data_IF_665583374733
#
_entry.id   IF_665583374733
#
_cell.length_a   1.000
_cell.length_b   1.000
_cell.length_c   1.000
_cell.angle_alpha   90.00
_cell.angle_beta   90.00
_cell.angle_gamma   90.00
#
_symmetry.space_group_name_H-M   'P 1'
#
loop_
_entity.id
_entity.type
_entity.pdbx_description
1 polymer ?
#
# COMPACT_ATOMS: atom_id res chain seq x y z
N UNK A 1 41.15 -9.71 -4.88
CA UNK A 1 41.11 -9.66 -6.43
C UNK A 1 39.72 -9.01 -6.41
N UNK A 2 38.92 -8.37 -7.08
CA UNK A 2 38.00 -7.67 -7.38
C UNK A 2 37.55 -8.94 -7.86
N UNK A 3 36.04 -8.86 -7.88
CA UNK A 3 35.33 -8.36 -9.19
C UNK A 3 33.30 -8.35 -8.62
N UNK A 4 33.09 -7.18 -9.28
CA UNK A 4 32.63 -6.48 -9.14
C UNK A 4 31.67 -7.00 -10.36
N UNK A 5 30.11 -7.80 -10.58
CA UNK A 5 29.25 -7.30 -11.63
C UNK A 5 27.56 -7.47 -11.35
N UNK A 6 27.48 -6.13 -11.44
CA UNK A 6 25.97 -6.22 -11.93
C UNK A 6 25.65 -6.57 -13.10
N UNK A 7 24.68 -7.52 -12.83
CA UNK A 7 23.58 -7.61 -13.82
C UNK A 7 22.82 -7.10 -13.97
N UNK A 8 23.25 -5.88 -15.30
CA UNK A 8 21.47 -4.92 -16.12
C UNK A 8 21.56 -5.99 -17.01
N UNK A 9 20.42 -6.11 -16.92
CA UNK A 9 19.21 -7.11 -17.79
C UNK A 9 19.79 -5.95 -19.74
N UNK A 10 20.18 -7.12 -20.33
CA UNK A 10 20.15 -7.18 -22.04
C UNK A 10 18.93 -6.40 -22.30
N UNK A 11 18.74 -5.34 -22.82
CA UNK A 11 17.91 -5.11 -24.17
C UNK A 11 18.74 -4.68 -25.45
N UNK A 12 18.77 -5.49 -26.90
CA UNK A 12 19.23 -5.24 -27.78
C UNK A 12 18.58 -4.95 -28.69
N UNK A 13 18.44 -3.52 -28.92
CA UNK A 13 17.83 -2.62 -30.11
C UNK A 13 18.99 -1.48 -30.64
N UNK A 14 19.12 -1.61 -31.76
CA UNK A 14 19.38 -0.66 -32.70
C UNK A 14 19.80 1.01 -32.34
N UNK A 15 20.79 1.88 -32.25
CA UNK A 15 21.01 3.18 -31.95
C UNK A 15 20.17 4.18 -32.52
N UNK A 16 19.19 4.63 -31.28
CA UNK A 16 18.52 5.73 -31.85
C UNK A 16 19.37 6.65 -30.57
N UNK A 17 19.47 7.89 -30.87
CA UNK A 17 19.94 8.98 -29.69
C UNK A 17 18.69 9.79 -29.29
N UNK A 18 18.24 8.81 -27.77
CA UNK A 18 17.65 9.43 -26.45
C UNK A 18 18.04 9.69 -25.24
N UNK A 19 18.66 10.69 -24.86
CA UNK A 19 19.30 10.54 -23.59
C UNK A 19 17.77 10.41 -22.66
N UNK A 20 17.55 9.44 -22.45
CA UNK A 20 16.91 8.89 -21.23
C UNK A 20 18.02 9.12 -20.08
N UNK A 21 17.22 10.31 -19.04
CA UNK A 21 17.93 10.46 -17.41
C UNK A 21 18.40 9.09 -17.14
N UNK A 22 19.73 8.63 -17.08
CA UNK A 22 19.57 7.82 -16.21
C UNK A 22 20.00 8.29 -15.04
N UNK A 23 18.62 7.67 -14.68
CA UNK A 23 18.16 7.96 -12.78
C UNK A 23 19.34 6.70 -12.11
N UNK A 24 20.13 7.03 -11.09
CA UNK A 24 20.92 6.37 -10.26
C UNK A 24 20.02 6.21 -8.97
N UNK A 25 19.91 4.68 -8.47
CA UNK A 25 19.07 4.66 -7.49
C UNK A 25 20.18 5.10 -6.09
N UNK A 26 19.99 5.72 -5.47
CA UNK A 26 20.93 6.05 -4.05
C UNK A 26 20.26 4.79 -3.14
N UNK A 27 21.20 3.91 -3.31
CA UNK A 27 21.84 3.14 -1.97
C UNK A 27 21.86 3.85 -0.74
N UNK A 28 20.78 3.54 -0.08
CA UNK A 28 21.18 4.26 1.33
C UNK A 28 21.25 3.09 2.92
N UNK A 29 21.46 1.74 2.20
CA UNK A 29 22.35 0.92 3.01
C UNK A 29 21.90 -0.32 3.52
N UNK A 30 22.21 -0.74 4.16
CA UNK A 30 21.26 -1.64 5.17
C UNK A 30 21.25 -1.71 6.47
N UNK A 31 19.91 -1.78 7.05
CA UNK A 31 20.16 -1.62 8.82
C UNK A 31 19.22 -3.34 9.09
N UNK A 32 20.21 -3.46 10.39
CA UNK A 32 19.74 -4.73 10.85
C UNK A 32 19.17 -4.49 12.38
N UNK A 33 18.40 -5.66 12.96
CA UNK A 33 18.03 -5.35 13.78
C UNK A 33 19.05 -5.26 14.94
N UNK A 34 18.85 -4.86 16.34
CA UNK A 34 19.27 -4.78 17.47
C UNK A 34 19.36 -5.78 18.43
N UNK A 35 18.00 -6.34 18.38
CA UNK A 35 17.74 -7.22 19.44
C UNK A 35 17.03 -8.47 18.64
N UNK A 36 16.77 -9.49 18.75
CA UNK A 36 15.60 -10.57 18.62
C UNK A 36 15.20 -11.20 19.54
N UNK A 37 13.87 -11.94 19.71
CA UNK A 37 13.07 -13.24 20.61
C UNK A 37 12.97 -14.16 19.52
N UNK A 38 13.13 -15.60 19.83
CA UNK A 38 13.04 -16.66 18.78
C UNK A 38 12.22 -17.52 20.14
N UNK A 39 10.89 -17.58 19.67
CA UNK A 39 9.69 -18.61 20.84
C UNK A 39 8.77 -18.73 20.19
N UNK A 40 7.43 -19.07 21.18
CA UNK A 40 6.10 -19.14 20.64
C UNK A 40 5.22 -17.94 21.04
N UNK A 41 5.41 -17.24 22.19
CA UNK A 41 5.26 -16.23 22.55
C UNK A 41 5.67 -14.76 22.55
N UNK A 42 5.37 -13.33 22.81
CA UNK A 42 5.93 -12.51 22.64
C UNK A 42 5.65 -11.97 24.03
N UNK A 43 7.00 -11.97 24.91
CA UNK A 43 7.16 -11.13 26.04
C UNK A 43 8.36 -10.19 25.59
N UNK A 44 8.40 -8.64 26.34
CA UNK A 44 8.95 -7.40 26.33
C UNK A 44 10.14 -7.66 26.81
N UNK A 45 11.06 -9.31 27.97
CA UNK A 45 11.58 -9.02 28.55
C UNK A 45 12.56 -9.94 28.12
N UNK A 46 12.57 -10.58 27.10
CA UNK A 46 13.53 -12.19 26.83
C UNK A 46 14.68 -11.49 25.68
N UNK A 47 14.87 -10.44 25.28
CA UNK A 47 15.61 -10.33 23.96
C UNK A 47 16.72 -10.29 24.03
N UNK A 48 17.37 -11.50 23.33
CA UNK A 48 18.88 -11.39 23.05
C UNK A 48 19.54 -10.65 21.76
N UNK A 49 20.49 -10.18 21.94
CA UNK A 49 21.67 -9.38 20.84
C UNK A 49 21.32 -9.89 19.65
N UNK A 50 21.29 -9.14 18.51
CA UNK A 50 21.31 -9.53 17.42
C UNK A 50 23.17 -10.24 16.73
N UNK A 51 22.68 -11.09 16.30
CA UNK A 51 24.62 -11.60 16.17
C UNK A 51 24.15 -11.28 14.58
N UNK A 52 23.59 -11.18 14.06
CA UNK A 52 23.85 -11.63 12.09
C UNK A 52 23.99 -12.88 12.13
N UNK A 53 23.27 -13.81 12.86
CA UNK A 53 23.03 -15.20 12.42
C UNK A 53 21.98 -15.97 11.83
N UNK A 54 22.07 -16.96 11.48
CA UNK A 54 21.08 -17.52 10.80
C UNK A 54 19.84 -18.14 11.87
N UNK A 55 18.93 -17.57 11.71
CA UNK A 55 17.52 -17.28 12.28
C UNK A 55 16.50 -18.71 12.05
N UNK A 56 16.48 -19.86 13.01
CA UNK A 56 15.41 -20.86 12.19
C UNK A 56 13.87 -20.93 12.91
N UNK A 57 13.28 -20.90 12.00
CA UNK A 57 11.43 -20.87 12.42
C UNK A 57 11.20 -22.41 12.43
N UNK A 58 10.66 -22.74 13.72
CA UNK A 58 10.40 -23.90 13.86
C UNK A 58 9.23 -24.13 14.47
N UNK A 59 8.79 -25.55 14.32
CA UNK A 59 7.01 -25.61 15.22
C UNK A 59 7.56 -25.11 16.67
N UNK A 60 8.32 -25.69 17.50
CA UNK A 60 9.07 -25.15 19.12
C UNK A 60 8.96 -23.72 18.77
N UNK A 61 9.48 -22.91 17.94
CA UNK A 61 9.81 -21.74 18.10
C UNK A 61 9.06 -20.76 16.69
N UNK A 62 8.02 -20.53 16.68
CA UNK A 62 7.49 -20.44 15.56
C UNK A 62 7.94 -18.41 14.82
N UNK A 63 7.59 -18.53 16.35
CA UNK A 63 8.02 -16.92 16.13
C UNK A 63 9.16 -15.92 16.27
N UNK A 64 9.63 -15.46 15.36
CA UNK A 64 10.86 -14.69 15.76
C UNK A 64 10.06 -12.80 15.78
N UNK A 65 10.64 -12.42 16.92
CA UNK A 65 10.72 -10.57 16.79
C UNK A 65 11.93 -10.42 17.03
N UNK A 66 11.99 -8.71 16.53
CA UNK A 66 13.38 -8.23 15.73
C UNK A 66 12.81 -6.28 16.72
N UNK A 67 13.76 -6.28 17.07
CA UNK A 67 13.76 -4.79 18.10
C UNK A 67 14.49 -4.28 16.70
N UNK A 68 14.54 -2.91 16.54
CA UNK A 68 15.39 -1.98 15.56
C UNK A 68 16.35 -1.12 16.89
N UNK A 69 15.89 -0.75 17.99
CA UNK A 69 15.63 -0.14 19.39
C UNK A 69 15.52 1.01 18.80
N UNK A 70 15.47 1.90 17.19
CA UNK A 70 15.17 3.25 17.00
C UNK A 70 14.05 2.41 16.35
N UNK A 71 13.14 3.66 15.34
CA UNK A 71 12.77 3.73 14.61
C UNK A 71 12.83 3.87 13.01
N UNK A 72 12.82 2.77 12.20
CA UNK A 72 13.31 2.37 11.08
C UNK A 72 12.59 2.61 10.03
N UNK A 73 12.65 2.62 8.70
CA UNK A 73 11.97 2.39 7.74
C UNK A 73 12.88 2.16 6.54
N UNK A 74 11.88 1.38 5.80
CA UNK A 74 12.90 0.97 4.20
C UNK A 74 11.87 -0.36 3.72
N UNK A 75 12.12 -0.76 2.54
CA UNK A 75 12.11 -2.16 1.86
C UNK A 75 12.06 -2.99 2.66
N UNK A 76 11.71 -4.07 3.47
CA UNK A 76 11.84 -5.17 4.20
C UNK A 76 12.86 -5.84 2.81
N UNK A 77 13.23 -6.88 3.22
CA UNK A 77 14.21 -7.87 2.55
C UNK A 77 14.61 -9.39 3.45
N UNK A 78 14.36 -10.61 3.13
CA UNK A 78 15.23 -11.71 4.02
C UNK A 78 15.60 -12.29 2.52
N UNK A 79 16.95 -13.28 2.97
CA UNK A 79 17.54 -14.19 2.25
C UNK A 79 17.44 -15.64 3.18
N UNK A 80 16.33 -16.35 2.50
CA UNK A 80 16.15 -17.47 2.99
C UNK A 80 17.22 -18.38 1.93
N UNK A 81 17.77 -19.34 3.58
CA UNK A 81 18.64 -20.15 2.94
C UNK A 81 18.36 -21.37 2.77
N UNK A 82 17.27 -22.24 3.04
CA UNK A 82 16.75 -23.52 2.87
C UNK A 82 15.10 -23.16 3.55
N UNK A 83 14.43 -23.94 2.16
CA UNK A 83 13.23 -23.75 2.89
C UNK A 83 12.76 -25.36 2.39
N UNK A 84 12.14 -26.20 3.34
CA UNK A 84 11.35 -27.53 3.15
C UNK A 84 9.95 -27.19 2.99
N UNK A 85 10.13 -27.38 1.25
CA UNK A 85 8.19 -27.85 0.52
C UNK A 85 8.35 -26.15 0.53
N UNK A 86 6.81 -26.24 0.50
CA UNK A 86 6.13 -24.59 0.64
C UNK A 86 6.38 -24.35 2.45
N UNK A 87 6.75 -23.33 2.62
CA UNK A 87 6.55 -22.43 3.67
C UNK A 87 6.12 -20.98 3.76
N UNK A 88 4.65 -20.82 4.69
CA UNK A 88 4.46 -19.56 4.78
C UNK A 88 4.93 -18.67 5.84
N UNK A 89 5.02 -17.85 5.91
CA UNK A 89 5.17 -16.89 6.47
C UNK A 89 4.65 -15.54 6.73
N UNK A 90 4.03 -15.34 8.10
CA UNK A 90 3.15 -13.67 8.02
C UNK A 90 4.50 -12.68 8.59
N UNK A 91 4.42 -11.86 8.25
CA UNK A 91 5.19 -10.70 8.75
C UNK A 91 4.13 -9.41 9.42
N UNK A 92 4.42 -8.83 10.99
CA UNK A 92 4.02 -7.70 10.93
C UNK A 92 4.83 -6.75 11.06
N UNK A 93 4.28 -5.52 11.00
CA UNK A 93 5.16 -4.09 11.66
C UNK A 93 4.46 -3.37 12.37
N UNK A 94 5.39 -2.78 13.62
CA UNK A 94 4.91 -2.13 14.82
C UNK A 94 6.14 -0.81 14.91
N UNK A 95 5.55 0.13 15.16
CA UNK A 95 6.25 1.66 15.50
C UNK A 95 6.00 1.21 17.49
N UNK A 96 4.83 0.74 17.90
CA UNK A 96 5.05 0.04 19.66
C UNK A 96 4.97 -1.38 19.38
N UNK A 97 5.63 -1.71 20.77
CA UNK A 97 5.57 -3.50 20.60
C UNK A 97 4.39 -4.27 20.97
N UNK A 98 3.37 -3.84 21.43
CA UNK A 98 1.82 -3.93 21.77
C UNK A 98 1.29 -4.19 20.46
N UNK A 99 1.73 -3.32 19.46
CA UNK A 99 0.88 -3.37 18.33
C UNK A 99 0.82 -4.43 17.85
N UNK A 100 2.09 -5.86 17.66
CA UNK A 100 2.65 -6.71 17.26
C UNK A 100 1.00 -7.81 17.30
N UNK A 101 0.69 -7.83 18.59
CA UNK A 101 -0.40 -8.58 18.85
C UNK A 101 -1.94 -8.40 18.42
N UNK A 102 -1.82 -7.54 18.13
CA UNK A 102 -3.22 -7.27 16.76
C UNK A 102 -3.14 -7.86 15.32
N UNK A 103 -4.25 -8.20 15.05
CA UNK A 103 -4.59 -8.94 13.72
C UNK A 103 -3.69 -8.12 12.48
N UNK A 104 -4.22 -6.88 12.56
CA UNK A 104 -3.35 -5.90 11.69
C UNK A 104 -2.11 -5.02 12.27
N UNK A 105 -1.38 -5.45 13.17
CA UNK A 105 -0.49 -4.44 13.93
C UNK A 105 -0.57 -3.43 14.49
N UNK A 106 -0.36 -2.22 13.88
CA UNK A 106 -0.55 -0.83 14.12
C UNK A 106 -1.14 -0.49 12.95
N UNK A 107 -1.47 -1.51 11.78
CA UNK A 107 -2.45 -1.22 10.72
C UNK A 107 -3.80 -1.74 10.81
N UNK A 108 -5.10 -1.00 10.02
CA UNK A 108 -4.28 -0.51 8.70
C UNK A 108 -4.57 0.96 9.29
N UNK A 109 -3.82 1.36 8.11
CA UNK A 109 -3.66 3.03 7.96
C UNK A 109 -4.26 3.54 6.25
N UNK A 110 -5.51 3.69 6.46
CA UNK A 110 -6.58 3.95 5.15
C UNK A 110 -6.74 5.65 4.64
N UNK A 111 -5.81 6.39 5.53
CA UNK A 111 -6.59 7.87 5.55
C UNK A 111 -5.98 8.11 3.68
N UNK A 112 -4.93 7.47 3.37
CA UNK A 112 -4.55 7.69 2.19
C UNK A 112 -3.72 6.13 1.26
N UNK A 113 -4.12 6.50 -0.17
CA UNK A 113 -3.03 5.29 -1.10
C UNK A 113 -2.04 5.97 -0.80
N UNK A 114 -0.84 4.95 -0.46
CA UNK A 114 0.19 4.76 -0.24
C UNK A 114 1.60 4.25 -0.55
N UNK A 115 2.43 4.26 -0.60
CA UNK A 115 3.69 3.25 -1.39
C UNK A 115 3.92 2.34 -0.19
N UNK A 116 2.98 2.33 0.87
CA UNK A 116 3.46 1.89 2.18
C UNK A 116 2.47 0.73 2.35
N UNK A 117 2.89 -0.45 2.96
CA UNK A 117 1.72 -1.70 3.74
C UNK A 117 0.49 -0.86 4.22
N UNK A 118 -0.29 -0.34 3.56
CA UNK A 118 -1.94 0.06 4.40
C UNK A 118 -2.19 -1.19 5.71
N UNK A 119 -1.55 -2.50 5.47
CA UNK A 119 -2.44 -3.25 6.53
C UNK A 119 -1.50 -3.77 7.58
N UNK A 120 -0.01 -2.99 7.62
CA UNK A 120 1.06 -3.03 8.76
C UNK A 120 1.11 -4.69 8.60
N UNK A 121 0.45 -5.90 7.51
CA UNK A 121 1.16 -7.03 7.73
C UNK A 121 1.09 -7.23 6.66
N UNK A 122 1.84 -8.66 6.10
CA UNK A 122 1.80 -9.58 5.06
C UNK A 122 2.33 -10.95 4.95
N UNK A 123 1.32 -11.79 3.93
CA UNK A 123 2.07 -13.04 4.16
C UNK A 123 2.66 -13.51 2.73
N UNK A 124 3.95 -14.18 2.67
CA UNK A 124 4.66 -14.66 1.59
C UNK A 124 4.84 -15.78 1.62
N UNK A 125 4.96 -16.79 0.65
CA UNK A 125 5.14 -17.95 0.01
C UNK A 125 6.48 -17.84 -0.08
N UNK A 126 7.38 -18.70 1.19
CA UNK A 126 8.65 -19.42 0.77
C UNK A 126 8.45 -20.45 -0.51
N UNK A 127 8.89 -20.25 -1.43
CA UNK A 127 9.26 -22.03 -2.54
C UNK A 127 10.76 -22.48 -2.40
N UNK A 128 11.62 -21.21 -2.53
CA UNK A 128 12.47 -21.67 -3.05
C UNK A 128 13.63 -20.63 -2.48
N UNK A 129 15.13 -21.04 -1.52
CA UNK A 129 16.16 -20.03 -1.43
C UNK A 129 16.29 -18.92 -2.40
N UNK A 130 16.56 -17.72 -1.65
CA UNK A 130 17.01 -16.90 -1.81
C UNK A 130 16.53 -15.43 -1.45
N UNK A 131 16.78 -13.83 -1.99
CA UNK A 131 16.15 -12.98 -1.14
C UNK A 131 14.58 -12.60 -2.18
N UNK A 132 13.72 -12.54 -0.52
CA UNK A 132 12.58 -12.04 -0.50
C UNK A 132 12.31 -10.23 -0.38
N UNK A 133 11.95 -9.68 -1.04
CA UNK A 133 11.90 -7.95 -0.95
C UNK A 133 10.10 -7.95 -0.71
N UNK A 134 9.54 -6.99 0.21
CA UNK A 134 8.37 -6.92 0.17
C UNK A 134 8.38 -6.00 -0.73
N UNK A 135 6.96 -5.58 -1.66
CA UNK A 135 6.77 -4.18 -2.61
C UNK A 135 6.45 -3.20 -2.05
N UNK A 136 5.78 -3.34 -1.06
CA UNK A 136 5.53 -1.63 -0.57
C UNK A 136 6.86 -1.30 0.93
N UNK A 137 6.78 0.03 1.04
CA UNK A 137 7.81 0.28 1.72
C UNK A 137 6.93 0.32 3.32
N UNK A 138 8.28 0.22 4.57
CA UNK A 138 7.35 0.50 5.64
C UNK A 138 7.72 1.53 6.20
N UNK A 139 7.02 2.65 6.16
CA UNK A 139 7.65 4.21 6.61
C UNK A 139 7.80 4.49 7.67
N UNK A 140 8.04 3.92 8.74
CA UNK A 140 8.55 3.43 10.16
C UNK A 140 7.66 2.55 10.88
N UNK A 141 8.42 1.77 11.39
CA UNK A 141 8.83 0.67 12.14
C UNK A 141 9.97 0.46 13.22
N UNK A 142 9.86 0.26 14.66
CA UNK A 142 10.76 -0.31 15.63
C UNK A 142 10.72 -2.00 15.55
N UNK A 143 9.70 -2.24 15.50
CA UNK A 143 9.37 -3.49 15.80
C UNK A 143 8.66 -4.25 14.49
N UNK A 144 9.24 -5.33 14.41
CA UNK A 144 8.84 -6.56 13.45
C UNK A 144 8.51 -7.74 13.94
N UNK A 145 7.64 -8.45 13.18
CA UNK A 145 7.48 -9.92 13.82
C UNK A 145 7.10 -10.85 12.86
N UNK A 146 7.87 -11.85 12.90
CA UNK A 146 7.85 -13.28 11.69
C UNK A 146 7.07 -14.33 12.34
N UNK A 147 6.19 -14.81 11.82
CA UNK A 147 5.61 -15.74 12.47
C UNK A 147 5.69 -16.89 11.22
N UNK A 148 6.44 -18.25 11.22
CA UNK A 148 5.59 -19.15 10.50
C UNK A 148 4.23 -19.89 10.81
N UNK A 149 3.67 -19.83 9.40
CA UNK A 149 2.33 -20.43 9.73
C UNK A 149 1.96 -21.93 9.31
N UNK A 150 3.19 -22.56 8.43
CA UNK A 150 3.38 -24.06 8.28
C UNK A 150 4.37 -24.36 9.42
N UNK A 151 4.27 -25.71 9.82
CA UNK A 151 4.97 -26.79 10.39
C UNK A 151 6.71 -27.12 9.80
N UNK A 152 7.28 -26.27 9.31
CA UNK A 152 8.84 -26.42 9.24
C UNK A 152 10.02 -25.85 8.66
N UNK A 153 11.00 -26.24 9.61
CA UNK A 153 11.87 -25.15 9.36
C UNK A 153 12.62 -24.58 8.32
N UNK A 154 12.53 -23.35 8.47
CA UNK A 154 13.51 -22.01 7.63
C UNK A 154 14.58 -21.69 8.46
N UNK A 155 15.52 -22.28 7.98
CA UNK A 155 16.76 -21.06 8.12
C UNK A 155 17.06 -20.05 7.59
N UNK A 156 16.94 -19.09 8.19
CA UNK A 156 17.52 -17.87 7.23
C UNK A 156 19.03 -17.46 7.22
N UNK A 157 19.50 -17.26 6.36
CA UNK A 157 21.03 -16.96 6.51
C UNK A 157 21.19 -15.45 7.26
N UNK A 158 20.55 -14.52 7.12
CA UNK A 158 20.56 -12.63 7.15
C UNK A 158 19.71 -12.04 6.79
N UNK A 159 18.53 -11.68 8.02
CA UNK A 159 17.24 -10.53 7.83
C UNK A 159 18.08 -9.39 7.88
N UNK A 160 17.85 -8.77 6.78
CA UNK A 160 18.33 -7.20 6.88
C UNK A 160 17.16 -6.22 6.14
N UNK A 161 17.09 -5.05 6.48
CA UNK A 161 16.49 -4.05 5.72
C UNK A 161 16.95 -3.49 4.89
N UNK A 162 16.80 -3.06 3.78
CA UNK A 162 17.30 -2.19 3.24
C UNK A 162 17.13 -0.68 4.11
N UNK A 163 18.58 -0.17 4.73
CA UNK A 163 18.76 1.21 5.35
C UNK A 163 17.73 2.36 4.69
N UNK A 164 17.51 2.90 5.39
CA UNK A 164 17.18 4.64 5.28
C UNK A 164 17.51 5.29 6.27
N UNK A 165 17.91 4.78 7.71
CA UNK A 165 18.05 6.18 8.10
C UNK A 165 19.09 5.72 9.34
N UNK A 166 19.71 6.65 9.84
CA UNK A 166 20.00 7.26 11.23
C UNK A 166 19.77 8.65 11.10
N UNK A 167 19.49 9.30 12.85
CA UNK A 167 18.94 10.70 13.01
C UNK A 167 18.76 11.67 12.41
N UNK A 168 17.53 12.04 12.25
CA UNK A 168 17.59 13.81 11.85
C UNK A 168 17.57 13.60 10.12
N UNK A 169 18.46 14.12 9.52
CA UNK A 169 18.31 14.81 8.40
C UNK A 169 18.39 13.74 7.08
N UNK A 170 18.59 12.49 7.35
CA UNK A 170 18.14 10.96 6.70
C UNK A 170 16.78 11.03 6.24
N UNK A 171 15.84 11.50 7.55
CA UNK A 171 14.01 11.14 7.41
C UNK A 171 14.04 12.39 6.64
N UNK A 172 14.93 13.32 6.73
CA UNK A 172 13.82 14.29 5.60
C UNK A 172 14.73 13.98 3.78
N UNK A 173 15.73 13.43 4.04
CA UNK A 173 15.95 12.71 2.28
C UNK A 173 15.04 11.45 2.39
N UNK A 174 14.37 11.14 3.21
CA UNK A 174 13.38 9.92 3.14
C UNK A 174 12.29 10.61 2.19
N UNK A 175 11.70 12.00 3.11
CA UNK A 175 10.40 12.14 1.99
C UNK A 175 10.54 12.63 0.56
N UNK A 176 11.46 12.49 0.45
CA UNK A 176 12.03 13.00 -1.00
C UNK A 176 12.34 12.16 -2.23
N UNK A 177 11.84 12.19 -3.23
CA UNK A 177 11.50 11.43 -4.65
C UNK A 177 12.33 12.23 -5.63
N UNK A 178 13.44 11.30 -6.05
CA UNK A 178 13.53 11.77 -7.57
C UNK A 178 12.57 11.70 -8.75
N UNK A 179 12.29 13.28 -9.91
CA UNK A 179 11.33 13.03 -11.11
C UNK A 179 11.69 11.28 -11.29
N UNK A 180 10.52 10.92 -12.08
CA UNK A 180 10.49 9.88 -12.78
C UNK A 180 10.68 8.58 -11.91
N UNK A 181 11.23 8.66 -10.22
CA UNK A 181 11.56 7.34 -9.69
C UNK A 181 10.32 7.39 -8.72
N UNK A 182 9.14 8.35 -9.00
CA UNK A 182 8.13 7.88 -7.85
C UNK A 182 7.79 5.80 -7.93
N UNK A 183 7.63 5.48 -7.04
CA UNK A 183 7.18 4.42 -7.20
C UNK A 183 5.83 3.92 -7.14
N UNK A 184 5.39 3.10 -8.53
CA UNK A 184 3.92 3.38 -8.56
C UNK A 184 3.60 2.28 -7.60
N UNK A 185 2.17 2.45 -6.89
CA UNK A 185 1.56 1.40 -5.90
C UNK A 185 1.30 0.31 -6.39
N UNK A 186 0.88 0.73 -8.07
CA UNK A 186 0.11 -0.45 -9.23
C UNK A 186 1.49 -0.80 -10.32
N UNK A 187 1.21 -1.76 -10.19
CA UNK A 187 2.13 -2.17 -11.45
C UNK A 187 1.47 -2.36 -12.16
N UNK A 188 2.10 -2.08 -13.66
CA UNK A 188 1.32 -1.55 -14.77
C UNK A 188 1.52 -2.66 -15.83
N UNK A 189 1.29 -3.54 -16.47
CA UNK A 189 1.54 -4.60 -17.19
C UNK A 189 0.49 -4.44 -18.78
N UNK A 190 1.06 -5.06 -19.34
CA UNK A 190 0.20 -5.11 -21.06
C UNK A 190 -1.18 -5.99 -20.72
N UNK A 191 -1.67 -6.53 -19.19
CA UNK A 191 -2.64 -7.00 -19.37
C UNK A 191 -3.26 -6.06 -18.43
N UNK A 192 -2.55 -4.96 -17.70
CA UNK A 192 -3.80 -4.40 -16.96
C UNK A 192 -2.80 -3.63 -15.95
N UNK A 193 -3.65 -2.83 -15.07
CA UNK A 193 -3.29 -2.69 -13.62
C UNK A 193 -2.92 -3.65 -12.54
N UNK A 194 -1.89 -4.53 -12.51
CA UNK A 194 -1.59 -5.14 -10.79
C UNK A 194 -2.02 -4.56 -9.98
N UNK A 195 -2.71 -4.68 -8.98
CA UNK A 195 -3.33 -3.62 -7.57
C UNK A 195 -2.99 -5.23 -6.43
N UNK A 196 -2.47 -4.80 -5.74
CA UNK A 196 -2.01 -5.39 -4.14
C UNK A 196 -3.05 -5.07 -3.30
N UNK A 197 -2.95 -5.59 -2.23
CA UNK A 197 -4.09 -5.03 -1.53
C UNK A 197 -3.06 -3.85 -0.34
N UNK A 198 -4.04 -2.30 -0.41
CA UNK A 198 -3.83 -1.49 0.19
C UNK A 198 -4.88 -0.07 0.30
N UNK A 199 -5.19 0.81 0.72
CA UNK A 199 -6.05 1.85 0.55
C UNK A 199 -6.58 2.13 -0.93
N UNK A 200 -7.77 2.01 -1.14
CA UNK A 200 -7.91 2.57 -2.13
C UNK A 200 -7.22 4.08 -2.86
N UNK A 201 -6.85 3.83 -4.21
CA UNK A 201 -6.72 4.83 -4.71
C UNK A 201 -7.70 5.51 -5.25
N UNK A 202 -8.32 6.86 -4.96
CA UNK A 202 -8.91 7.44 -5.72
C UNK A 202 -8.78 8.42 -7.27
N UNK A 203 -9.91 8.05 -7.76
CA UNK A 203 -9.63 8.57 -9.16
C UNK A 203 -10.09 10.26 -8.68
N UNK A 204 -9.09 11.35 -9.53
CA UNK A 204 -9.80 12.32 -9.72
C UNK A 204 -10.66 13.30 -10.92
N UNK A 205 -11.03 12.07 -11.95
CA UNK A 205 -12.00 12.17 -12.51
C UNK A 205 -13.52 12.07 -12.28
N UNK A 206 -13.38 10.97 -10.76
CA UNK A 206 -14.93 10.87 -10.43
C UNK A 206 -15.32 12.48 -8.99
N UNK A 207 -14.49 13.25 -9.18
CA UNK A 207 -14.31 13.85 -7.98
C UNK A 207 -15.87 14.80 -8.44
N UNK A 208 -16.63 15.30 -7.40
CA UNK A 208 -18.28 15.72 -7.39
C UNK A 208 -18.94 14.86 -8.44
N UNK A 209 -18.72 14.24 -8.65
CA UNK A 209 -19.79 13.13 -9.66
C UNK A 209 -21.09 12.62 -8.73
N UNK A 210 -21.87 12.14 -8.80
CA UNK A 210 -22.99 11.88 -8.35
C UNK A 210 -24.35 10.73 -9.49
N UNK A 211 -24.87 9.78 -8.78
CA UNK A 211 -25.95 9.20 -9.73
C UNK A 211 -25.15 8.60 -10.88
N UNK A 212 -24.25 7.80 -10.62
CA UNK A 212 -23.35 7.55 -11.69
C UNK A 212 -23.10 5.69 -11.66
N UNK A 213 -23.13 5.10 -13.17
CA UNK A 213 -22.85 4.07 -13.00
C UNK A 213 -21.52 3.78 -13.45
N UNK A 214 -20.56 3.19 -12.78
CA UNK A 214 -19.24 2.62 -12.81
C UNK A 214 -19.10 1.28 -13.35
N UNK A 215 -18.41 0.93 -14.65
CA UNK A 215 -17.99 -0.20 -15.35
C UNK A 215 -16.59 -0.65 -15.47
N UNK A 216 -16.11 -1.61 -14.99
CA UNK A 216 -14.65 -1.77 -14.88
C UNK A 216 -14.50 -3.74 -15.37
N UNK A 217 -13.41 -4.13 -15.39
CA UNK A 217 -12.58 -5.42 -15.89
C UNK A 217 -11.96 -5.67 -14.80
N UNK A 218 -12.12 -6.83 -14.28
CA UNK A 218 -11.31 -7.22 -12.94
C UNK A 218 -11.12 -9.00 -13.43
N UNK A 219 -9.32 -9.36 -13.37
CA UNK A 219 -8.92 -10.94 -12.81
C UNK A 219 -8.15 -10.60 -11.54
N UNK A 220 -9.12 -11.55 -10.99
CA UNK A 220 -8.47 -11.63 -8.91
C UNK A 220 -7.30 -12.97 -9.40
N UNK A 221 -6.22 -12.59 -8.74
CA UNK A 221 -5.18 -13.04 -9.06
C UNK A 221 -4.63 -13.88 -7.63
N UNK A 222 -5.38 -13.52 -6.68
CA UNK A 222 -5.73 -14.37 -5.49
C UNK A 222 -6.42 -13.06 -4.24
N UNK A 223 -7.22 -13.98 -3.75
CA UNK A 223 -8.12 -14.23 -2.82
C UNK A 223 -9.28 -12.98 -2.95
N UNK A 224 -9.69 -12.28 -3.76
CA UNK A 224 -10.92 -11.06 -4.15
C UNK A 224 -10.05 -9.22 -4.53
N UNK A 225 -11.13 -9.04 -4.81
CA UNK A 225 -10.57 -7.45 -5.52
C UNK A 225 -11.53 -6.50 -4.41
N UNK A 226 -10.93 -5.52 -4.27
CA UNK A 226 -11.84 -4.19 -3.75
C UNK A 226 -11.53 -2.80 -4.58
N UNK A 227 -13.11 -1.90 -4.14
CA UNK A 227 -13.17 -0.73 -5.24
C UNK A 227 -14.45 -0.51 -4.42
N UNK A 228 -14.64 1.07 -4.75
CA UNK A 228 -15.36 2.21 -4.09
C UNK A 228 -16.04 3.28 -4.79
N UNK A 229 -17.36 3.27 -4.60
CA UNK A 229 -18.14 4.26 -5.57
C UNK A 229 -18.46 5.37 -4.21
N UNK A 230 -19.26 6.18 -4.68
CA UNK A 230 -19.47 7.37 -3.96
C UNK A 230 -18.90 8.26 -2.93
N UNK A 231 -17.74 7.64 -2.97
CA UNK A 231 -16.32 7.54 -2.03
C UNK A 231 -15.95 8.96 -1.82
N UNK A 232 -15.47 9.62 -0.78
CA UNK A 232 -14.80 10.97 -0.63
C UNK A 232 -13.21 10.88 -1.89
N UNK A 233 -12.81 11.98 -2.14
CA UNK A 233 -11.52 11.76 -2.08
C UNK A 233 -10.52 10.58 -1.21
N UNK A 234 -10.24 11.50 -0.09
CA UNK A 234 -9.71 10.12 0.73
C UNK A 234 -10.48 8.75 0.65
N UNK A 235 -9.54 7.67 1.41
CA UNK A 235 -10.42 6.26 1.03
C UNK A 235 -11.48 6.11 2.12
N UNK A 236 -12.87 6.95 2.34
CA UNK A 236 -13.52 6.59 3.18
C UNK A 236 -15.20 6.60 2.48
N UNK A 237 -15.76 6.20 2.97
CA UNK A 237 -17.14 5.96 2.05
C UNK A 237 -17.35 4.48 2.09
N UNK A 238 -18.37 4.11 0.82
CA UNK A 238 -18.92 3.14 0.55
C UNK A 238 -17.89 2.23 0.07
N UNK A 239 -17.32 1.20 0.89
CA UNK A 239 -16.03 0.40 0.15
C UNK A 239 -17.09 -1.69 -0.42
N UNK A 240 -16.51 -1.75 -1.26
CA UNK A 240 -16.63 -3.22 -1.69
C UNK A 240 -15.99 -4.06 -1.85
N UNK A 241 -15.52 -5.37 -1.51
CA UNK A 241 -14.75 -6.41 -1.62
C UNK A 241 -15.57 -7.30 -2.07
N UNK A 242 -14.72 -8.13 -3.33
CA UNK A 242 -15.36 -9.39 -3.75
C UNK A 242 -14.74 -10.05 -3.30
N UNK A 243 -15.07 -11.37 -2.90
CA UNK A 243 -13.97 -12.39 -2.69
C UNK A 243 -14.12 -13.71 -3.71
N UNK A 244 -13.02 -14.63 -3.99
CA UNK A 244 -12.87 -15.67 -5.11
C UNK A 244 -13.21 -16.90 -4.16
N UNK A 245 -12.88 -18.04 -4.91
CA UNK A 245 -13.25 -19.39 -4.60
C UNK A 245 -12.03 -19.87 -3.63
N UNK A 246 -10.90 -18.78 -3.37
CA UNK A 246 -9.94 -18.96 -2.45
C UNK A 246 -9.19 -20.87 -3.08
N UNK A 247 -9.18 -20.97 -3.97
CA UNK A 247 -8.33 -22.13 -4.85
C UNK A 247 -7.07 -22.50 -3.55
N UNK A 248 -6.76 -23.41 -3.45
CA UNK A 248 -5.69 -24.24 -2.20
C UNK A 248 -3.98 -23.95 -2.61
N UNK A 249 -4.13 -23.41 -4.16
CA UNK A 249 -2.78 -23.17 -4.90
C UNK A 249 -1.99 -21.79 -4.70
N UNK A 250 -3.00 -21.06 -4.41
CA UNK A 250 -3.36 -19.16 -4.03
C UNK A 250 -3.02 -19.04 -2.70
N UNK A 251 -4.28 -19.55 -1.97
CA UNK A 251 -4.58 -19.08 -0.59
C UNK A 251 -3.86 -19.06 0.54
N UNK A 252 -3.99 -18.49 1.12
CA UNK A 252 -3.08 -18.25 2.17
C UNK A 252 -3.79 -19.03 3.57
N UNK A 253 -2.51 -19.71 4.12
CA UNK A 253 -3.23 -20.57 5.69
C UNK A 253 -4.07 -19.67 6.72
N UNK A 254 -3.51 -18.28 6.90
CA UNK A 254 -4.13 -17.45 7.38
C UNK A 254 -4.98 -16.86 7.16
N UNK A 255 -5.59 -17.06 6.20
CA UNK A 255 -7.32 -16.23 5.45
C UNK A 255 -8.37 -15.98 6.00
N UNK A 256 -8.63 -15.09 6.65
CA UNK A 256 -9.78 -15.21 7.63
C UNK A 256 -10.80 -15.21 6.62
N UNK A 257 -11.56 -16.61 6.37
CA UNK A 257 -12.89 -16.84 6.09
C UNK A 257 -13.72 -16.72 6.59
N UNK A 258 -13.71 -15.92 7.89
CA UNK A 258 -15.40 -15.39 8.64
C UNK A 258 -15.09 -13.71 8.56
N UNK A 259 -14.25 -12.80 8.11
CA UNK A 259 -13.97 -11.75 7.83
C UNK A 259 -14.22 -11.28 6.12
N UNK A 260 -14.04 -12.43 5.41
CA UNK A 260 -13.59 -12.55 4.02
C UNK A 260 -14.40 -13.75 3.57
N UNK A 261 -15.51 -14.20 3.63
CA UNK A 261 -15.91 -15.73 3.47
C UNK A 261 -15.56 -15.55 1.55
N UNK A 262 -16.04 -16.95 1.48
CA UNK A 262 -15.64 -17.13 -0.28
C UNK A 262 -16.39 -16.51 -1.00
N UNK A 263 -16.42 -16.42 -2.35
CA UNK A 263 -17.82 -16.18 -3.28
C UNK A 263 -18.84 -15.10 -2.49
N UNK A 264 -18.20 -14.43 -1.96
CA UNK A 264 -18.96 -13.09 -1.01
C UNK A 264 -18.92 -11.62 -1.45
N UNK A 265 -19.62 -10.77 -1.47
CA UNK A 265 -19.57 -9.30 -1.63
C UNK A 265 -19.71 -9.18 -0.15
N UNK A 266 -18.80 -8.42 0.42
CA UNK A 266 -18.49 -7.76 1.81
C UNK A 266 -18.62 -6.26 1.26
N UNK A 267 -19.53 -5.86 1.84
CA UNK A 267 -19.94 -4.34 2.04
C UNK A 267 -19.21 -3.52 3.58
N UNK A 268 -18.52 -2.36 3.51
CA UNK A 268 -18.44 -1.28 4.71
C UNK A 268 -18.84 -0.05 4.03
N UNK A 269 -19.54 1.19 5.00
CA UNK A 269 -19.12 2.21 4.69
C UNK A 269 -18.31 2.97 6.05
N UNK A 270 -17.48 3.03 5.20
CA UNK A 270 -16.05 3.25 6.54
C UNK A 270 -14.61 3.33 5.75
N UNK A 271 -13.79 3.55 6.24
CA UNK A 271 -12.09 3.58 6.05
C UNK A 271 -11.45 2.21 6.00
N UNK A 272 -11.99 0.92 6.35
CA UNK A 272 -11.71 -0.15 6.01
C UNK A 272 -13.29 -1.67 6.15
N UNK A 273 -12.83 -2.65 6.11
CA UNK A 273 -13.75 -4.23 7.19
C UNK A 273 -13.54 -3.96 8.10
N UNK A 274 -12.80 -3.54 8.91
CA UNK A 274 -11.77 -3.94 10.31
C UNK A 274 -12.22 -2.31 11.03
N UNK A 275 -13.08 -2.69 12.47
CA UNK A 275 -13.33 -2.08 13.00
C UNK A 275 -12.01 -2.06 14.27
N UNK A 276 -11.27 -0.49 14.74
CA UNK A 276 -10.72 -0.55 15.86
C UNK A 276 -10.58 0.72 16.38
N UNK A 277 -10.49 1.25 17.45
CA UNK A 277 -10.05 2.23 18.13
C UNK A 277 -10.02 3.73 17.34
N UNK A 278 -8.77 3.39 16.38
CA UNK A 278 -8.85 4.85 15.25
C UNK A 278 -9.45 4.93 14.40
N UNK A 279 -10.14 3.71 13.77
CA UNK A 279 -10.50 3.71 12.92
C UNK A 279 -12.12 2.77 12.89
N UNK A 280 -12.93 3.54 13.47
CA UNK A 280 -14.54 3.14 13.77
C UNK A 280 -15.41 3.34 12.68
N UNK A 281 -16.02 1.36 12.14
CA UNK A 281 -16.40 1.09 11.08
C UNK A 281 -17.74 0.55 10.90
N UNK A 282 -18.92 1.24 10.82
CA UNK A 282 -20.20 0.25 10.99
C UNK A 282 -20.23 -1.57 10.25
N UNK A 283 -21.26 -2.15 10.79
CA UNK A 283 -21.35 -3.76 10.76
C UNK A 283 -20.82 -3.78 9.13
N UNK A 284 -20.30 -4.57 9.04
CA UNK A 284 -19.88 -5.20 7.65
C UNK A 284 -20.98 -5.97 6.92
N UNK A 285 -21.83 -5.68 5.83
CA UNK A 285 -22.96 -6.54 5.57
C UNK A 285 -21.79 -7.56 4.61
N UNK A 286 -22.81 -8.36 4.42
CA UNK A 286 -22.62 -10.04 3.56
C UNK A 286 -22.99 -10.35 2.86
N UNK A 287 -23.15 -10.62 1.15
CA UNK A 287 -24.20 -11.14 0.50
C UNK A 287 -23.28 -12.04 -0.34
N UNK A 288 -23.37 -13.37 0.07
CA UNK A 288 -22.93 -14.38 -0.54
C UNK A 288 -23.80 -14.83 -1.84
N UNK A 289 -23.00 -15.19 -2.85
CA UNK A 289 -23.44 -15.02 -4.13
C UNK A 289 -23.44 -17.00 -4.85
N UNK A 290 -24.62 -16.44 -5.71
CA UNK A 290 -24.94 -17.88 -6.04
C UNK A 290 -24.07 -19.03 -7.41
N UNK A 291 -22.99 -17.76 -7.44
CA UNK A 291 -21.79 -17.98 -8.67
C UNK A 291 -20.81 -17.94 -8.15
N UNK A 292 -20.30 -18.62 -8.56
CA UNK A 292 -18.46 -19.42 -8.11
C UNK A 292 -17.66 -18.33 -8.79
N UNK A 293 -16.90 -17.19 -7.85
CA UNK A 293 -16.36 -16.24 -8.66
C UNK A 293 -14.60 -16.96 -8.47
N UNK A 294 -14.08 -17.11 -9.82
CA UNK A 294 -12.83 -17.70 -9.90
C UNK A 294 -11.48 -16.78 -10.15
N UNK A 295 -10.62 -17.16 -9.50
CA UNK A 295 -9.33 -16.33 -9.84
C UNK A 295 -9.07 -17.15 -10.82
N UNK A 296 -7.99 -16.03 -11.64
CA UNK A 296 -7.31 -16.24 -12.63
C UNK A 296 -8.52 -16.04 -13.88
N UNK A 297 -9.55 -15.40 -14.15
CA UNK A 297 -10.92 -15.72 -14.99
C UNK A 297 -10.66 -14.10 -14.73
N UNK A 298 -11.58 -13.23 -16.23
CA UNK A 298 -11.81 -11.89 -16.25
C UNK A 298 -13.22 -12.04 -15.78
N UNK A 299 -13.70 -10.92 -15.33
CA UNK A 299 -15.03 -10.65 -14.96
C UNK A 299 -15.53 -8.87 -15.12
N UNK A 300 -17.00 -9.11 -15.62
CA UNK A 300 -17.36 -7.26 -15.78
C UNK A 300 -17.82 -6.97 -14.48
N UNK A 301 -17.58 -5.88 -14.16
CA UNK A 301 -18.35 -5.37 -12.60
C UNK A 301 -19.17 -4.09 -13.23
N UNK A 302 -20.19 -4.17 -12.78
CA UNK A 302 -21.35 -2.58 -12.76
C UNK A 302 -21.27 -2.58 -11.78
N UNK A 303 -21.41 -1.28 -11.40
CA UNK A 303 -21.91 -0.94 -9.76
C UNK A 303 -22.83 0.69 -10.19
N UNK A 304 -24.24 0.62 -9.73
CA UNK A 304 -24.77 1.83 -9.91
C UNK A 304 -25.72 2.26 -9.01
N UNK A 305 -25.29 3.52 -8.78
CA UNK A 305 -25.92 4.27 -8.11
C UNK A 305 -27.23 4.69 -8.12
N UNK A 306 -28.36 4.18 -7.28
CA UNK A 306 -29.77 4.73 -7.18
C UNK A 306 -30.08 5.23 -5.51
N UNK A 307 -31.27 5.47 -5.81
CA UNK A 307 -31.92 6.06 -4.60
C UNK A 307 -32.28 5.14 -3.44
N UNK A 308 -32.42 3.94 -3.13
CA UNK A 308 -32.38 2.85 -2.26
C UNK A 308 -30.73 2.02 -2.01
N UNK A 309 -29.70 2.60 -2.66
CA UNK A 309 -28.74 1.99 -2.70
C UNK A 309 -27.64 2.10 -3.62
N UNK A 310 -26.94 0.54 -3.74
CA UNK A 310 -26.34 0.56 -4.81
C UNK A 310 -25.99 -0.98 -5.77
N UNK A 311 -26.44 -1.00 -6.77
CA UNK A 311 -26.45 -2.08 -7.43
C UNK A 311 -25.90 -3.00 -8.28
N UNK A 312 -25.56 -3.94 -7.59
CA UNK A 312 -23.93 -4.92 -8.17
C UNK A 312 -24.09 -5.54 -9.13
N UNK A 313 -23.90 -5.57 -10.70
CA UNK A 313 -23.42 -6.71 -11.24
C UNK A 313 -22.53 -7.28 -11.97
N UNK A 314 -22.50 -8.55 -11.93
CA UNK A 314 -21.39 -9.06 -12.32
C UNK A 314 -21.24 -10.42 -13.58
N UNK A 315 -20.49 -9.53 -14.42
CA UNK A 315 -21.50 -9.82 -15.90
C UNK A 315 -22.60 -10.33 -16.28
N UNK A 316 -23.13 -11.27 -16.54
CA UNK A 316 -24.44 -11.43 -16.80
C UNK A 316 -25.43 -11.92 -15.76
N UNK A 317 -25.09 -12.01 -14.46
CA UNK A 317 -25.46 -13.20 -13.90
C UNK A 317 -25.19 -12.26 -12.31
N UNK A 318 -26.58 -12.25 -11.22
CA UNK A 318 -27.23 -11.98 -10.48
C UNK A 318 -26.69 -10.57 -10.20
N UNK A 319 -27.27 -9.41 -9.88
CA UNK A 319 -27.88 -8.53 -9.25
C UNK A 319 -27.35 -8.70 -7.82
N UNK A 320 -26.54 -8.00 -7.00
CA UNK A 320 -26.90 -7.76 -5.38
C UNK A 320 -26.89 -5.88 -5.30
N UNK A 321 -28.81 -6.03 -4.72
CA UNK A 321 -28.91 -4.60 -3.98
C UNK A 321 -28.14 -4.53 -2.86
N UNK A 322 -27.04 -3.46 -2.41
CA UNK A 322 -26.47 -3.03 -1.22
C UNK A 322 -27.56 -1.74 -0.69
N UNK A 323 -27.76 -2.58 0.47
CA UNK A 323 -28.60 -0.65 1.14
C UNK A 323 -27.67 0.54 1.10
N UNK A 324 -28.15 1.38 0.88
CA UNK A 324 -27.80 2.89 1.75
C UNK A 324 -27.26 2.75 3.33
N UNK A 325 -25.89 3.53 3.09
CA UNK A 325 -25.12 3.43 4.56
C UNK A 325 -25.72 3.85 5.60
N UNK A 326 -26.17 3.31 6.50
CA UNK A 326 -26.59 4.20 8.14
C UNK A 326 -25.62 3.69 9.12
N UNK A 327 -25.21 4.30 9.71
CA UNK A 327 -25.21 6.37 9.38
C UNK A 327 -24.80 6.74 8.39
N UNK A 328 -25.54 7.60 7.92
CA UNK A 328 -24.47 8.64 6.70
C UNK A 328 -23.32 9.24 7.65
N UNK A 329 -22.19 8.96 7.00
CA UNK A 329 -20.81 9.46 7.59
C UNK A 329 -20.95 10.75 7.37
N UNK A 330 -21.33 12.04 7.95
CA UNK A 330 -21.35 13.24 7.34
C UNK A 330 -19.97 13.55 8.42
N UNK A 331 -18.97 14.62 8.05
CA UNK A 331 -17.83 14.79 8.59
C UNK A 331 -17.00 15.20 7.55
N UNK A 332 -15.54 15.82 8.16
CA UNK A 332 -14.49 16.63 7.85
C UNK A 332 -13.95 15.76 6.25
N UNK A 333 -14.18 14.33 6.32
CA UNK A 333 -13.77 13.82 5.27
C UNK A 333 -14.37 12.85 4.33
N UNK A 334 -15.86 12.68 4.81
CA UNK A 334 -17.07 12.15 4.09
C UNK A 334 -17.40 12.88 3.10
N UNK A 335 -18.11 12.02 2.27
CA UNK A 335 -18.73 13.17 1.23
C UNK A 335 -20.30 13.96 1.92
N UNK A 336 -21.04 14.82 1.85
CA UNK A 336 -22.11 15.33 1.42
C UNK A 336 -23.38 14.54 1.33
N UNK A 337 -23.34 13.87 0.55
CA UNK A 337 -24.09 12.87 0.08
C UNK A 337 -23.45 11.41 -0.42
N UNK A 338 -24.45 10.58 0.03
CA UNK A 338 -24.31 8.93 -0.23
C UNK A 338 -24.34 8.73 -1.77
N UNK A 339 -24.73 8.90 -2.80
CA UNK A 339 -24.97 9.37 -3.83
C UNK A 339 -23.83 10.04 -4.88
N UNK A 340 -23.09 11.11 -3.61
CA UNK A 340 -22.03 11.74 -4.53
C UNK A 340 -20.95 11.38 -4.13
N UNK A 341 -19.46 11.24 -4.89
CA UNK A 341 -18.33 11.47 -4.55
C UNK A 341 -17.57 10.25 -5.94
N UNK A 342 -15.87 10.58 -5.57
CA UNK A 342 -15.44 9.58 -6.93
C UNK A 342 -15.74 8.15 -6.10
N UNK A 343 -14.85 7.56 -7.19
CA UNK A 343 -14.57 6.14 -7.30
C UNK A 343 -13.24 5.59 -7.18
N UNK A 344 -12.81 4.44 -6.23
CA UNK A 344 -11.37 4.29 -6.62
C UNK A 344 -11.40 2.37 -6.39
N UNK A 345 -10.05 2.16 -6.57
CA UNK A 345 -9.29 0.98 -6.65
C UNK A 345 -8.81 0.77 -5.55
N UNK A 346 -7.89 -0.36 -4.90
CA UNK A 346 -7.96 -0.76 -4.32
C UNK A 346 -8.08 -2.57 -3.02
N UNK A 347 -7.43 -3.63 -3.71
CA UNK A 347 -7.66 -4.86 -2.77
C UNK A 347 -7.61 -5.05 -1.26
N UNK A 348 -8.09 -5.63 -0.82
CA UNK A 348 -7.76 -6.05 0.74
C UNK A 348 -7.05 -6.91 1.47
N UNK A 349 -5.87 -6.64 2.13
CA UNK A 349 -4.27 -7.17 2.56
C UNK A 349 -3.67 -7.81 1.19
N UNK A 350 -3.98 -9.14 1.47
CA UNK A 350 -3.12 -9.82 0.82
C UNK A 350 -3.70 -10.30 -0.28
N UNK A 351 -4.87 -9.94 -0.87
CA UNK A 351 -5.59 -9.61 -2.24
C UNK A 351 -4.54 -9.24 -3.29
N UNK A 352 -4.88 -9.87 -4.55
CA UNK A 352 -3.93 -9.02 -5.53
C UNK A 352 -5.22 -8.87 -6.76
N UNK A 353 -5.48 -8.33 -7.80
CA UNK A 353 -6.27 -8.04 -8.49
C UNK A 353 -5.61 -7.31 -9.85
N UNK A 354 -6.18 -7.69 -11.09
CA UNK A 354 -6.05 -6.79 -12.55
C UNK A 354 -7.80 -6.20 -12.42
N UNK A 355 -6.88 -4.79 -13.19
CA UNK A 355 -7.80 -3.51 -13.54
C UNK A 355 -7.26 -3.25 -14.75
N UNK A 356 -8.15 -3.10 -16.00
CA UNK A 356 -8.14 -2.83 -17.18
C UNK A 356 -8.64 -1.39 -17.24
N UNK A 357 -7.77 -0.48 -18.31
CA UNK A 357 -8.06 0.55 -18.52
C UNK A 357 -7.50 1.79 -17.52
N UNK A 358 -6.56 1.49 -16.94
CA UNK A 358 -5.99 2.63 -16.16
C UNK A 358 -4.80 3.27 -16.86
N UNK A 359 -4.75 4.52 -16.31
CA UNK A 359 -3.39 5.13 -16.02
C UNK A 359 -2.65 5.44 -14.82
N UNK A 360 -1.74 5.57 -14.38
CA UNK A 360 -0.92 6.18 -13.38
C UNK A 360 -0.43 7.22 -13.97
N UNK A 361 -0.20 8.16 -13.18
CA UNK A 361 0.41 9.79 -13.50
C UNK A 361 2.03 9.43 -13.38
N UNK A 362 3.18 9.41 -14.47
CA UNK A 362 4.51 9.19 -13.89
C UNK A 362 4.59 11.15 -13.03
N UNK A 363 5.73 10.76 -12.20
CA UNK A 363 6.38 11.99 -11.43
C UNK A 363 7.35 12.64 -12.14
N UNK A 364 6.74 13.92 -13.06
CA UNK A 364 7.26 15.15 -13.56
C UNK A 364 8.65 15.78 -13.08
N UNK A 365 8.93 15.69 -11.92
CA UNK A 365 9.57 16.71 -10.93
C UNK A 365 10.17 15.76 -9.62
N UNK A 366 11.75 16.41 -8.82
CA UNK A 366 11.89 15.26 -7.94
C UNK A 366 11.28 16.52 -6.65
N UNK A 367 10.70 15.80 -5.94
CA UNK A 367 9.50 15.98 -4.70
C UNK A 367 9.69 15.57 -3.32
N UNK A 368 9.57 16.61 -2.04
CA UNK A 368 9.84 15.90 -1.08
C UNK A 368 8.26 16.01 -0.73
N UNK A 369 7.79 14.62 0.17
CA UNK A 369 6.71 14.55 0.60
C UNK A 369 6.49 15.61 2.17
N UNK A 370 5.01 15.19 2.65
CA UNK A 370 4.88 15.09 4.01
C UNK A 370 5.45 13.81 4.56
N UNK A 371 6.13 13.40 5.90
CA UNK A 371 6.48 12.43 6.37
C UNK A 371 7.20 11.40 5.39
N UNK A 372 7.64 10.77 6.09
CA UNK A 372 8.99 9.33 6.10
C UNK A 372 8.26 8.55 4.17
N UNK A 373 7.95 9.22 3.33
CA UNK A 373 6.97 8.13 2.04
C UNK A 373 5.79 7.77 2.71
N UNK A 374 5.32 7.64 3.79
CA UNK A 374 4.20 7.12 3.98
C UNK A 374 2.89 7.90 2.96
N UNK A 375 2.84 9.08 3.01
CA UNK A 375 1.65 10.03 2.79
C UNK A 375 2.24 10.57 1.43
N UNK A 376 1.37 10.52 0.33
CA UNK A 376 1.20 11.29 -0.98
C UNK A 376 0.93 12.48 -0.71
N UNK A 377 1.49 13.75 -0.16
CA UNK A 377 0.92 14.65 0.00
C UNK A 377 2.41 15.26 -0.29
N UNK A 378 2.68 16.89 -1.25
CA UNK A 378 3.86 17.40 -1.04
C UNK A 378 3.26 18.79 -0.38
N UNK A 379 3.31 18.64 0.73
CA UNK A 379 2.94 19.93 2.09
C UNK A 379 3.41 20.87 2.06
N UNK A 380 3.81 22.14 1.28
CA UNK A 380 4.76 23.49 1.60
C UNK A 380 5.23 24.09 2.56
N UNK A 381 4.27 23.77 3.52
CA UNK A 381 4.65 24.21 5.38
C UNK A 381 5.76 23.75 6.40
N UNK A 382 5.61 22.08 5.90
CA UNK A 382 6.67 21.46 6.10
C UNK A 382 7.67 21.17 5.41
N UNK A 383 7.85 22.04 4.28
CA UNK A 383 9.08 21.93 3.34
C UNK A 383 9.57 22.99 3.62
N UNK A 384 9.24 24.08 4.13
CA UNK A 384 10.76 25.05 5.61
C UNK A 384 11.77 24.54 5.78
N UNK A 385 11.29 23.62 6.77
CA UNK A 385 12.32 22.98 7.56
C UNK A 385 13.11 21.89 6.61
N UNK A 386 12.57 21.41 5.52
CA UNK A 386 12.76 20.38 4.73
C UNK A 386 14.13 20.89 3.79
N UNK A 387 13.70 22.28 3.53
CA UNK A 387 14.56 22.79 2.88
C UNK A 387 16.68 22.98 3.44
N UNK A 388 15.96 23.35 4.57
CA UNK A 388 17.77 23.46 5.00
C UNK A 388 18.37 22.36 5.12
N UNK A 389 17.50 21.32 5.52
CA UNK A 389 18.51 20.04 5.57
C UNK A 389 18.63 19.25 4.75
N UNK A 390 18.15 19.73 3.61
CA UNK A 390 18.29 19.51 2.28
C UNK A 390 19.70 20.07 1.61
N UNK A 391 19.87 20.82 1.73
CA UNK A 391 20.72 22.08 1.93
C UNK A 391 22.23 21.51 2.07
N UNK A 392 21.90 21.27 2.97
CA UNK A 392 22.86 20.74 4.30
C UNK A 392 23.68 19.79 4.40
N UNK A 393 22.68 18.55 3.75
CA UNK A 393 23.06 17.34 4.08
C UNK A 393 23.86 16.53 2.98
N UNK A 394 22.86 16.95 1.31
CA UNK A 394 23.05 16.40 0.45
C UNK A 394 23.23 17.43 -0.78
N UNK A 395 22.73 18.56 -0.49
CA UNK A 395 23.26 19.92 -1.22
C UNK A 395 22.42 19.46 -2.85
N UNK A 396 21.44 18.37 -2.21
CA UNK A 396 20.46 18.19 -3.83
C UNK A 396 19.29 19.52 -4.12
N UNK A 397 20.02 20.53 -4.41
CA UNK A 397 19.37 21.53 -5.54
C UNK A 397 17.85 21.30 -6.18
N UNK A 398 17.67 20.10 -6.57
CA UNK A 398 17.01 19.94 -7.62
C UNK A 398 15.48 19.19 -6.96
N UNK A 399 15.61 18.46 -5.37
CA UNK A 399 14.71 18.38 -4.79
C UNK A 399 14.05 19.50 -4.42
N UNK A 400 15.03 21.18 -3.88
CA UNK A 400 14.52 22.00 -3.32
C UNK A 400 13.38 22.80 -4.80
N UNK A 401 14.11 23.06 -5.79
CA UNK A 401 13.47 23.62 -7.04
C UNK A 401 12.57 22.67 -7.30
N UNK A 402 12.56 21.69 -7.47
CA UNK A 402 11.81 20.56 -8.24
C UNK A 402 10.04 20.68 -7.14
N UNK A 403 10.59 20.67 -5.87
CA UNK A 403 9.36 20.56 -4.71
C UNK A 403 8.40 22.20 -5.02
N UNK A 404 9.21 23.13 -5.56
CA UNK A 404 8.59 24.24 -5.63
C UNK A 404 8.17 24.34 -6.85
N UNK A 405 8.11 24.00 -8.12
CA UNK A 405 7.94 23.97 -9.56
C UNK A 405 6.79 23.48 -8.99
N UNK A 406 6.54 22.08 -8.73
CA UNK A 406 5.12 21.04 -8.44
C UNK A 406 4.36 21.82 -7.48
N UNK A 407 4.75 22.16 -6.82
CA UNK A 407 3.65 22.89 -5.52
C UNK A 407 2.73 24.03 -6.29
N UNK A 408 3.77 24.91 -7.22
CA UNK A 408 3.50 25.78 -7.93
C UNK A 408 2.37 25.79 -9.34
N UNK A 409 2.54 24.85 -9.88
CA UNK A 409 2.04 23.73 -10.83
C UNK A 409 0.44 23.65 -10.14
N UNK A 410 0.14 23.76 -9.05
CA UNK A 410 -1.17 24.00 -8.16
C UNK A 410 -1.89 25.00 -8.08
N UNK A 411 -1.38 26.29 -8.82
CA UNK A 411 -1.45 27.59 -8.18
C UNK A 411 -2.87 27.47 -8.76
N UNK A 412 -3.79 28.06 -7.77
CA UNK A 412 -5.26 28.49 -8.11
C UNK A 412 -5.26 29.56 -9.24
N UNK A 413 -5.97 29.39 -10.52
CA UNK A 413 -6.20 30.30 -11.17
C UNK A 413 -7.16 31.19 -11.16
N UNK A 414 -8.23 30.80 -10.56
CA UNK A 414 -9.80 31.55 -10.33
C UNK A 414 -10.07 31.36 -9.30
N UNK A 415 -11.04 32.44 -8.78
CA UNK A 415 -11.77 32.27 -7.74
C UNK A 415 -11.53 33.09 -6.67
N UNK A 416 -11.37 32.04 -4.96
CA UNK A 416 -11.44 33.22 -3.82
C UNK A 416 -9.62 33.20 -3.99
N UNK A 417 -9.34 32.44 -4.14
CA UNK A 417 -8.01 31.90 -4.16
C UNK A 417 -6.77 31.91 -5.05
N UNK A 418 -7.32 32.80 -6.30
CA UNK A 418 -6.70 32.81 -7.75
C UNK A 418 -5.28 33.29 -7.29
N UNK A 419 -3.94 32.84 -7.66
CA UNK A 419 -3.01 32.91 -7.14
C UNK A 419 -2.58 32.49 -5.87
N UNK A 420 -3.03 31.85 -5.50
CA UNK A 420 -2.48 30.91 -4.08
C UNK A 420 -1.91 29.57 -4.63
N UNK A 421 -1.32 29.15 -3.63
CA UNK A 421 -1.00 27.38 -3.88
C UNK A 421 -1.47 26.44 -2.49
N UNK A 422 -1.93 25.73 -2.84
CA UNK A 422 -2.76 24.95 -2.05
C UNK A 422 -1.56 24.64 -1.19
N UNK A 423 -2.21 24.36 0.07
CA UNK A 423 -0.64 23.98 1.25
C UNK A 423 -0.18 22.22 0.46
N UNK A 424 -1.37 20.99 0.77
CA UNK A 424 -1.06 20.16 0.33
C UNK A 424 -1.19 20.12 -1.24
N UNK A 425 -0.29 20.01 -2.12
CA UNK A 425 -0.37 18.98 -3.31
C UNK A 425 -0.19 17.36 -3.50
N UNK A 426 -1.37 16.99 -3.98
CA UNK A 426 -1.69 15.75 -4.05
C UNK A 426 -0.48 14.88 -4.74
N UNK A 427 -0.15 14.19 -4.65
CA UNK A 427 1.00 13.53 -5.48
C UNK A 427 0.58 12.30 -5.50
N UNK A 428 0.87 12.20 -7.03
CA UNK A 428 -0.16 10.87 -8.28
C UNK A 428 -1.09 11.85 -8.57
N UNK A 429 -1.62 12.82 -8.11
CA UNK A 429 -2.46 13.47 -9.30
C UNK A 429 -1.36 14.16 -10.58
N UNK A 430 -2.34 14.92 -11.40
CA UNK A 430 -2.01 16.11 -12.29
C UNK A 430 -2.29 17.43 -12.41
N UNK A 431 -1.46 18.51 -12.35
CA UNK A 431 -2.62 20.19 -11.91
C UNK A 431 -3.45 20.28 -12.74
N UNK A 432 -3.79 19.86 -13.88
CA UNK A 432 -5.28 19.40 -14.68
C UNK A 432 -6.30 19.31 -13.90
N UNK A 433 -6.14 18.55 -12.63
CA UNK A 433 -7.11 17.56 -11.69
C UNK A 433 -7.10 18.68 -10.51
N UNK A 434 -6.32 19.34 -10.22
CA UNK A 434 -6.19 20.39 -9.22
C UNK A 434 -8.04 20.62 -8.11
N UNK A 435 -8.91 20.99 -9.07
CA UNK A 435 -9.92 21.08 -8.82
C UNK A 435 -10.70 20.07 -7.97
N UNK A 436 -10.22 18.69 -8.51
CA UNK A 436 -10.93 17.38 -7.93
C UNK A 436 -10.43 17.16 -6.59
N UNK A 437 -9.52 17.60 -5.49
CA UNK A 437 -9.53 17.88 -4.67
C UNK A 437 -9.58 19.32 -3.35
N UNK A 438 -11.04 19.38 -3.22
CA UNK A 438 -11.02 20.40 -2.54
C UNK A 438 -10.22 20.66 -1.26
N UNK A 439 -9.80 21.55 -0.91
CA UNK A 439 -9.05 22.19 0.37
C UNK A 439 -9.72 22.36 1.62
#
# INVERSE_FOLDING_TARGET
MCESMQIVRYLLGTAIYCTLPAYVSVDYGTINPSRYYLGTNVSNSDFGSWRNETITLTPSAPLLVLDFATEVAGFLFFHVSSVLGTAQIEIKYGEEFQSLSNPNSDGPWTFSNGLSNTFRVETLNLTDPGRFESFFIQGGQRWESCRGQSSWPLKDKKRRFKQSFYLGGRVVQASCVDAGNAPSTWQITEHGALVRGQASAQSALGAGKANYTLHFDIKIVRGGTGWRVASAVQPIGPYFVLTSEYPESSTFVNTNRTLLPPNTLVFNNGWSLVYQSTLETPTNLYFPLDVMIQEDKWYRISTAIHETGYRIQIDRTPIVDVPLPSPIIRGNFGTSSPYEGTWGFGAYQDHVTYFRNYRVAPLDYSVCLDGAKRDRLVWIGDFYHTVRVNALSTSRSDYITGTIDYVFSYQEEEGLYEGFVPIPANFGARPRYKYAYPD
#
